data_IF_865656987785
#
_entry.id   IF_865656987785
#
_cell.length_a   1.000
_cell.length_b   1.000
_cell.length_c   1.000
_cell.angle_alpha   90.00
_cell.angle_beta   90.00
_cell.angle_gamma   90.00
#
_symmetry.space_group_name_H-M   'P 1'
#
loop_
_entity.id
_entity.type
_entity.pdbx_description
1 polymer ?
#
# COMPACT_ATOMS: atom_id res chain seq x y z
N UNK A 1 18.68 3.39 18.22
CA UNK A 1 17.71 2.32 18.93
C UNK A 1 17.75 1.34 18.21
N UNK A 2 18.24 0.04 18.29
CA UNK A 2 18.12 -1.35 17.47
C UNK A 2 16.75 -1.79 17.95
N UNK A 3 15.34 -1.93 16.94
CA UNK A 3 14.38 -2.17 17.61
C UNK A 3 14.11 -3.86 17.76
N UNK A 4 15.57 -4.50 17.37
CA UNK A 4 15.79 -5.91 17.43
C UNK A 4 15.79 -6.30 19.15
N UNK A 5 16.61 -5.46 20.13
CA UNK A 5 16.87 -5.45 21.05
C UNK A 5 16.45 -4.71 22.08
N UNK A 6 15.76 -4.08 21.82
CA UNK A 6 14.44 -3.04 22.74
C UNK A 6 13.49 -4.17 23.96
N UNK A 7 13.90 -4.09 25.25
CA UNK A 7 12.81 -5.14 26.07
C UNK A 7 12.29 -5.74 25.99
N UNK A 8 11.56 -6.72 25.64
CA UNK A 8 9.91 -6.97 25.78
C UNK A 8 9.37 -6.78 27.08
N UNK A 9 7.92 -6.01 27.52
CA UNK A 9 7.49 -6.25 27.97
C UNK A 9 6.06 -6.92 27.66
N UNK A 10 5.45 -7.03 28.84
CA UNK A 10 3.66 -7.91 29.04
C UNK A 10 3.20 -6.90 28.35
N UNK A 11 2.33 -6.87 27.57
CA UNK A 11 1.24 -6.23 27.48
C UNK A 11 -0.33 -6.55 27.14
N UNK A 12 -1.16 -6.19 27.61
CA UNK A 12 -2.54 -6.53 26.93
C UNK A 12 -2.92 -5.57 26.18
N UNK A 13 -3.64 -6.56 24.63
CA UNK A 13 -4.03 -5.85 23.92
C UNK A 13 -5.53 -6.27 23.50
N UNK A 14 -6.50 -5.39 23.54
CA UNK A 14 -7.76 -6.02 23.44
C UNK A 14 -8.23 -5.64 22.01
N UNK A 15 -8.60 -6.83 21.25
CA UNK A 15 -9.14 -6.76 19.32
C UNK A 15 -10.59 -6.84 19.65
N UNK A 16 -11.80 -6.27 20.35
CA UNK A 16 -12.84 -6.57 19.85
C UNK A 16 -13.60 -7.44 20.92
N UNK A 17 -12.88 -8.68 21.20
CA UNK A 17 -13.71 -9.62 21.99
C UNK A 17 -12.65 -10.73 22.87
N UNK A 18 -10.93 -10.17 22.91
CA UNK A 18 -10.00 -11.04 23.38
C UNK A 18 -8.95 -9.96 24.00
N UNK A 19 -8.64 -10.35 25.25
CA UNK A 19 -7.35 -9.53 25.84
C UNK A 19 -6.30 -10.05 25.47
N UNK A 20 -5.52 -9.53 24.15
CA UNK A 20 -4.21 -10.77 23.91
C UNK A 20 -3.16 -10.40 25.61
N UNK A 21 -2.68 -11.44 25.99
CA UNK A 21 -1.48 -10.75 26.90
C UNK A 21 -0.08 -11.26 25.78
N UNK A 22 0.54 -9.93 25.99
CA UNK A 22 1.75 -10.86 24.37
C UNK A 22 2.79 -9.46 24.98
N UNK A 23 4.31 -10.45 24.31
CA UNK A 23 5.07 -9.49 24.74
C UNK A 23 5.16 -8.54 23.60
N UNK A 24 5.35 -7.08 24.02
CA UNK A 24 5.60 -5.86 22.89
C UNK A 24 6.90 -5.25 23.34
N UNK A 25 7.17 -4.63 22.38
CA UNK A 25 8.82 -3.57 22.31
C UNK A 25 8.64 -2.85 22.72
N UNK A 26 7.70 -2.43 23.84
CA UNK A 26 7.16 -0.79 24.07
C UNK A 26 6.24 -0.17 23.51
N UNK A 27 5.73 1.06 23.28
CA UNK A 27 4.90 1.62 22.98
C UNK A 27 5.52 2.55 21.88
N UNK A 28 4.63 3.59 21.07
CA UNK A 28 4.58 4.46 20.31
C UNK A 28 3.04 5.06 19.89
N UNK A 29 3.14 6.48 20.17
CA UNK A 29 1.76 7.06 19.91
C UNK A 29 1.02 6.46 20.88
N UNK A 30 0.85 5.93 21.94
CA UNK A 30 -0.04 5.17 23.26
C UNK A 30 -0.41 4.02 22.62
N UNK A 31 0.08 3.13 21.35
CA UNK A 31 -0.13 1.91 20.82
C UNK A 31 1.19 1.29 21.09
N UNK A 32 0.83 -0.67 21.75
CA UNK A 32 1.77 -1.37 21.68
C UNK A 32 2.29 -1.71 20.33
N UNK A 33 3.83 -1.82 20.66
CA UNK A 33 4.33 -2.07 19.50
C UNK A 33 4.84 -3.35 19.36
N UNK A 34 4.91 -3.70 18.54
CA UNK A 34 5.47 -5.50 18.11
C UNK A 34 6.53 -5.79 16.82
N UNK A 35 7.38 -6.44 17.27
CA UNK A 35 8.15 -6.70 16.02
C UNK A 35 8.40 -7.62 14.94
N UNK A 36 8.64 -7.76 13.99
CA UNK A 36 8.72 -8.49 12.65
C UNK A 36 8.20 -9.86 13.59
N UNK A 37 7.17 -10.52 13.01
CA UNK A 37 6.70 -12.07 13.85
C UNK A 37 6.45 -11.92 15.09
N UNK A 38 6.26 -10.93 15.84
CA UNK A 38 5.67 -11.13 17.04
C UNK A 38 4.25 -10.70 17.61
N UNK A 39 3.82 -9.97 16.77
CA UNK A 39 2.37 -9.66 17.05
C UNK A 39 1.46 -10.93 16.86
N UNK A 40 0.07 -11.14 17.97
CA UNK A 40 -0.96 -12.11 17.88
C UNK A 40 -1.34 -12.07 16.72
N UNK A 41 -2.09 -13.30 16.19
CA UNK A 41 -2.22 -13.69 14.87
C UNK A 41 -3.34 -13.22 14.48
N UNK A 42 -4.39 -13.10 15.44
CA UNK A 42 -5.41 -12.15 15.49
C UNK A 42 -5.85 -10.67 14.89
N UNK A 43 -4.05 -9.69 15.04
CA UNK A 43 -3.84 -8.70 14.65
C UNK A 43 -3.20 -8.71 12.95
N UNK A 44 -3.65 -8.02 12.21
CA UNK A 44 -3.28 -7.84 11.23
C UNK A 44 -3.57 -6.84 10.64
N UNK A 45 -2.47 -6.38 9.33
CA UNK A 45 -1.85 -5.15 9.23
C UNK A 45 -2.64 -5.11 7.83
N UNK A 46 -3.83 -4.12 6.78
CA UNK A 46 -4.22 -3.89 6.32
C UNK A 46 -4.15 -4.69 4.89
N UNK A 47 -2.31 -5.08 4.27
CA UNK A 47 -2.29 -5.96 3.73
C UNK A 47 -2.96 -7.12 3.38
N UNK A 48 -2.49 -7.46 5.16
CA UNK A 48 -2.72 -8.95 5.24
C UNK A 48 -4.62 -9.27 5.17
N UNK A 49 -4.96 -8.37 6.03
CA UNK A 49 -6.66 -7.94 5.91
C UNK A 49 -7.02 -8.15 4.72
N UNK A 50 -6.51 -7.58 3.46
CA UNK A 50 -6.86 -7.61 1.97
C UNK A 50 -6.41 -8.44 1.71
N UNK A 51 -5.46 -9.32 1.80
CA UNK A 51 -5.47 -10.80 1.42
C UNK A 51 -6.11 -12.01 1.90
N UNK A 52 -6.91 -11.60 2.81
CA UNK A 52 -7.84 -12.73 3.47
C UNK A 52 -9.37 -12.08 3.35
N UNK A 53 -9.49 -11.42 2.37
CA UNK A 53 -10.29 -10.82 1.90
C UNK A 53 -11.71 -9.89 3.17
N UNK A 54 -10.64 -9.21 3.99
CA UNK A 54 -11.10 -8.52 5.07
C UNK A 54 -10.63 -7.05 4.55
N UNK A 55 -11.33 -6.31 5.42
CA UNK A 55 -11.02 -4.77 5.51
C UNK A 55 -11.04 -4.02 6.85
N UNK A 56 -9.99 -2.66 7.30
CA UNK A 56 -10.51 -2.54 9.17
C UNK A 56 -11.51 -2.22 9.75
N UNK A 57 -12.56 -2.04 8.39
CA UNK A 57 -14.09 -1.73 9.20
C UNK A 57 -14.36 -0.14 10.10
N UNK A 58 -13.20 0.51 9.53
CA UNK A 58 -13.17 1.90 10.02
C UNK A 58 -12.65 2.04 11.65
N UNK A 59 -12.16 1.12 11.68
CA UNK A 59 -11.30 0.28 13.59
C UNK A 59 -9.83 1.60 13.46
N UNK A 60 -9.70 2.06 14.46
CA UNK A 60 -8.37 2.33 14.49
C UNK A 60 -7.55 1.25 15.12
N UNK A 61 -6.29 1.65 14.79
CA UNK A 61 -5.52 0.39 15.29
C UNK A 61 -5.13 0.69 16.55
N UNK A 62 -5.22 -0.91 16.75
CA UNK A 62 -4.87 -1.75 17.94
C UNK A 62 -3.71 -1.52 18.32
N UNK A 63 -2.55 -1.99 17.89
CA UNK A 63 -1.12 -1.93 17.79
C UNK A 63 -0.03 -1.31 16.42
N UNK A 64 1.36 -1.30 16.67
CA UNK A 64 1.59 -1.18 15.81
C UNK A 64 2.92 -2.49 15.40
N UNK A 65 2.90 -2.80 14.33
CA UNK A 65 4.46 -3.46 13.61
C UNK A 65 5.56 -2.91 13.44
N UNK A 66 6.40 -2.59 13.94
CA UNK A 66 8.11 -1.70 13.54
C UNK A 66 8.85 -2.92 13.39
N UNK A 67 9.54 -2.60 12.27
CA UNK A 67 11.07 -3.50 12.23
C UNK A 67 11.63 -2.81 11.20
N UNK A 68 12.97 -3.43 11.73
CA UNK A 68 14.09 -2.21 10.74
C UNK A 68 14.20 -3.63 9.12
N UNK A 69 14.86 -2.97 8.00
CA UNK A 69 15.06 -3.42 6.54
C UNK A 69 16.54 -3.86 6.49
N UNK A 70 17.15 -5.18 6.48
CA UNK A 70 18.57 -5.05 6.54
C UNK A 70 19.06 -4.40 5.12
N UNK A 71 18.14 -3.61 4.28
CA UNK A 71 18.95 -3.08 3.04
C UNK A 71 19.12 -1.38 3.61
N UNK A 72 20.13 -0.86 3.08
CA UNK A 72 20.55 0.36 3.69
C UNK A 72 19.48 1.30 3.10
N UNK A 73 18.19 1.00 2.18
CA UNK A 73 17.67 2.59 1.86
C UNK A 73 16.72 2.75 2.11
N UNK A 74 15.70 1.46 3.29
CA UNK A 74 14.62 1.40 4.31
C UNK A 74 15.04 1.21 5.41
N UNK A 75 15.16 2.11 6.15
CA UNK A 75 15.56 2.07 7.27
C UNK A 75 14.73 1.64 8.75
N UNK A 76 13.44 1.72 8.45
CA UNK A 76 12.45 1.25 9.16
C UNK A 76 11.49 1.61 8.75
N UNK A 77 10.38 0.24 8.97
CA UNK A 77 9.07 0.56 8.87
C UNK A 77 7.76 0.20 9.45
N UNK A 78 6.83 0.75 9.85
CA UNK A 78 5.40 1.30 11.12
C UNK A 78 4.63 0.79 10.18
N UNK A 79 3.72 -0.48 10.39
CA UNK A 79 2.84 -0.83 9.57
C UNK A 79 1.56 -0.96 11.29
N UNK A 80 0.52 -0.38 10.34
CA UNK A 80 -0.45 -0.63 11.57
C UNK A 80 -1.37 -2.42 11.72
N UNK A 81 -1.47 -2.18 12.85
CA UNK A 81 -2.46 -3.92 13.15
C UNK A 81 -3.75 -3.04 13.72
N UNK A 82 -4.52 -4.22 12.91
CA UNK A 82 -5.99 -3.63 13.18
C UNK A 82 -6.27 -5.74 13.68
N UNK A 83 -7.76 -5.51 14.33
CA UNK A 83 -8.21 -6.81 14.77
C UNK A 83 -8.94 -6.90 13.96
N UNK A 84 -8.72 -8.76 13.33
CA UNK A 84 -9.68 -9.45 12.75
C UNK A 84 -11.36 -9.43 13.03
N UNK A 85 -11.50 -9.95 13.96
CA UNK A 85 -12.95 -9.93 14.58
C UNK A 85 -13.87 -8.60 14.64
N UNK A 86 -12.65 -7.17 14.31
CA UNK A 86 -13.63 -5.77 13.97
C UNK A 86 -13.56 -5.88 12.80
N UNK A 87 -12.87 -6.76 11.88
CA UNK A 87 -12.63 -6.72 10.53
C UNK A 87 -14.00 -6.72 10.15
N UNK A 88 -14.26 -6.29 8.42
CA UNK A 88 -15.46 -6.55 7.53
C UNK A 88 -14.95 -7.22 6.19
N UNK A 89 -16.12 -7.98 5.44
CA UNK A 89 -15.91 -8.51 4.65
C UNK A 89 -15.10 -6.93 3.48
N UNK A 90 -14.08 -7.44 2.94
CA UNK A 90 -13.90 -6.56 1.58
C UNK A 90 -15.19 -6.41 0.68
N UNK A 91 -15.17 -5.10 0.50
CA UNK A 91 -15.85 -4.44 -0.58
C UNK A 91 -15.70 -4.79 -1.88
N UNK A 92 -15.70 -5.93 -2.92
CA UNK A 92 -14.81 -5.85 -4.09
C UNK A 92 -15.39 -4.50 -5.03
N UNK A 93 -15.03 -4.43 -5.84
CA UNK A 93 -15.57 -3.39 -7.01
C UNK A 93 -16.92 -3.78 -7.48
N UNK A 94 -17.47 -2.68 -8.12
CA UNK A 94 -19.08 -2.97 -8.79
C UNK A 94 -18.19 -2.89 -10.29
N UNK A 95 -19.42 -3.50 -11.32
CA UNK A 95 -19.17 -4.24 -12.65
C UNK A 95 -19.15 -2.56 -12.92
N UNK A 96 -19.75 -1.41 -12.83
CA UNK A 96 -19.31 0.02 -12.89
C UNK A 96 -18.71 0.57 -12.63
N UNK A 97 -17.79 0.10 -11.64
CA UNK A 97 -16.45 0.75 -10.94
C UNK A 97 -15.56 0.15 -11.87
N UNK A 98 -15.26 -1.18 -11.97
CA UNK A 98 -14.48 -2.04 -13.08
C UNK A 98 -14.76 -0.99 -14.61
N UNK A 99 -15.70 -1.10 -15.22
CA UNK A 99 -15.97 -0.43 -16.36
C UNK A 99 -15.19 1.14 -16.31
N UNK A 100 -15.79 1.89 -15.58
CA UNK A 100 -15.21 3.25 -15.54
C UNK A 100 -13.81 2.97 -15.07
N UNK A 101 -12.97 2.73 -14.50
CA UNK A 101 -11.58 2.14 -14.52
C UNK A 101 -10.89 1.27 -15.73
N UNK A 102 -11.55 0.59 -16.39
CA UNK A 102 -10.92 0.50 -17.67
C UNK A 102 -10.96 1.43 -18.56
N UNK A 103 -12.23 2.40 -18.93
CA UNK A 103 -12.26 3.63 -19.92
C UNK A 103 -11.27 4.59 -18.78
N UNK A 104 -10.98 4.89 -17.90
CA UNK A 104 -9.69 5.88 -17.89
C UNK A 104 -7.96 4.98 -18.00
N UNK A 105 -8.47 3.52 -17.89
CA UNK A 105 -7.00 3.85 -18.09
C UNK A 105 -7.26 3.49 -19.41
N UNK A 106 -7.78 3.52 -20.75
CA UNK A 106 -7.90 3.67 -22.05
C UNK A 106 -7.55 4.68 -22.63
N UNK A 107 -8.37 6.08 -22.04
CA UNK A 107 -8.27 7.43 -21.89
C UNK A 107 -6.44 7.56 -21.56
N UNK A 108 -5.67 6.65 -20.44
CA UNK A 108 -4.66 7.35 -19.98
C UNK A 108 -3.25 6.62 -20.94
N UNK A 109 -4.11 5.54 -21.88
CA UNK A 109 -2.88 4.85 -23.01
C UNK A 109 -3.29 5.66 -24.62
N UNK A 110 -4.50 6.02 -24.50
CA UNK A 110 -4.67 6.84 -26.21
C UNK A 110 -4.00 7.75 -26.27
N UNK A 111 -2.62 7.58 -27.53
CA UNK A 111 -2.06 8.91 -27.86
C UNK A 111 -2.80 9.79 -28.35
N UNK A 112 -2.54 11.50 -28.30
CA UNK A 112 -3.44 12.53 -28.51
C UNK A 112 -3.15 12.53 -30.37
N UNK A 113 -1.81 12.04 -31.14
CA UNK A 113 -1.86 12.49 -32.26
C UNK A 113 -2.09 11.24 -32.98
N UNK A 114 -2.06 9.67 -32.73
CA UNK A 114 -2.28 9.03 -33.45
C UNK A 114 -3.64 7.87 -32.78
N UNK A 115 -4.14 8.60 -32.30
CA UNK A 115 -5.38 8.15 -31.29
C UNK A 115 -5.35 6.74 -30.98
N UNK A 116 -4.02 6.03 -31.15
CA UNK A 116 -3.94 4.55 -30.94
C UNK A 116 -3.68 4.38 -29.45
N UNK A 117 -3.96 3.27 -28.89
CA UNK A 117 -4.16 2.64 -27.56
C UNK A 117 -3.16 1.88 -26.97
N UNK A 118 -1.99 2.16 -26.49
CA UNK A 118 -0.66 1.71 -25.89
C UNK A 118 -1.09 0.37 -24.66
N UNK A 119 -0.11 -0.63 -24.94
CA UNK A 119 -0.16 -1.33 -23.61
C UNK A 119 0.88 -0.43 -22.62
N UNK A 120 0.96 0.35 -22.84
CA UNK A 120 1.57 1.41 -21.53
C UNK A 120 0.64 3.09 -21.25
N UNK A 121 0.88 3.54 -19.98
CA UNK A 121 0.09 4.56 -20.00
C UNK A 121 1.04 5.72 -20.41
N UNK A 122 0.60 6.71 -21.77
CA UNK A 122 1.36 7.68 -22.28
C UNK A 122 1.79 8.76 -21.40
N UNK A 123 3.03 9.28 -21.58
CA UNK A 123 3.79 10.38 -20.43
C UNK A 123 2.61 11.31 -20.79
N UNK A 124 2.37 11.97 -19.47
CA UNK A 124 1.21 13.05 -18.61
C UNK A 124 1.93 14.59 -19.57
N UNK A 125 3.03 14.33 -19.75
CA UNK A 125 4.06 15.55 -20.06
C UNK A 125 3.48 15.87 -22.00
N UNK A 126 3.32 15.27 -22.80
CA UNK A 126 3.10 15.14 -23.87
C UNK A 126 2.33 14.13 -24.30
N UNK A 127 1.17 13.55 -23.49
CA UNK A 127 0.25 12.85 -24.42
C UNK A 127 0.48 11.48 -25.27
N UNK A 128 1.40 11.64 -25.96
CA UNK A 128 2.01 10.97 -26.95
C UNK A 128 2.60 9.00 -26.54
N UNK A 129 2.38 8.68 -27.65
CA UNK A 129 3.43 7.54 -27.78
C UNK A 129 4.59 7.67 -28.04
N UNK A 130 5.42 6.76 -27.85
CA UNK A 130 6.93 7.00 -27.93
C UNK A 130 6.87 7.57 -29.26
N UNK A 131 6.52 6.32 -30.53
CA UNK A 131 6.51 7.06 -31.99
C UNK A 131 6.20 7.88 -32.41
N UNK A 132 4.96 8.59 -31.92
CA UNK A 132 4.43 9.95 -32.12
C UNK A 132 5.38 10.91 -31.66
N UNK A 133 6.11 10.27 -30.20
CA UNK A 133 6.73 12.12 -30.18
C UNK A 133 8.22 11.96 -30.81
N UNK A 134 9.04 10.77 -30.91
CA UNK A 134 9.96 10.66 -31.64
C UNK A 134 10.02 11.10 -32.73
N UNK A 135 8.69 11.07 -33.54
CA UNK A 135 8.68 12.05 -34.90
C UNK A 135 8.97 13.26 -34.76
N UNK A 136 8.27 13.77 -33.80
CA UNK A 136 8.13 15.36 -33.53
C UNK A 136 9.47 15.65 -32.93
N UNK A 137 10.50 15.15 -32.67
CA UNK A 137 11.54 15.45 -31.78
C UNK A 137 12.66 15.25 -32.70
N UNK A 138 12.75 13.88 -34.15
CA UNK A 138 13.15 14.32 -35.78
C UNK A 138 12.80 15.32 -36.18
N UNK A 139 11.16 15.96 -36.01
CA UNK A 139 11.14 17.14 -37.08
C UNK A 139 12.10 18.32 -36.54
N UNK A 140 11.81 18.25 -35.12
CA UNK A 140 11.96 19.85 -34.56
C UNK A 140 13.87 19.59 -34.36
N UNK A 141 14.62 18.59 -34.70
CA UNK A 141 16.28 18.26 -34.87
C UNK A 141 16.33 18.85 -36.18
N UNK A 142 15.48 18.30 -37.22
CA UNK A 142 15.48 18.82 -38.70
C UNK A 142 15.30 20.46 -39.24
N UNK A 143 14.70 20.90 -38.35
CA UNK A 143 13.95 22.46 -38.50
C UNK A 143 15.26 23.19 -38.00
N UNK A 144 16.18 22.85 -36.75
CA UNK A 144 17.16 23.14 -35.98
C UNK A 144 18.72 23.14 -36.79
N UNK A 145 18.87 22.35 -37.47
CA UNK A 145 19.79 22.23 -38.58
C UNK A 145 20.32 23.23 -39.69
#
# INVERSE_FOLDING_TARGET
MNPRNRRQTVTTVFDGRTHHVALCRGEQDGLPVFGWGEAPSTLLTRSQLRAVGLRPNGQDPVALLVFRHHRPYARETTAELFSVELAAAYRPPTPAQLSALDRAMEARRTCVDCAGIQDYCVPTSTRQCWTCFDLEQGDRAGVAA
#
